data_IF_432439559200
#
_entry.id   IF_432439559200
#
_cell.length_a   1.000
_cell.length_b   1.000
_cell.length_c   1.000
_cell.angle_alpha   90.00
_cell.angle_beta   90.00
_cell.angle_gamma   90.00
#
_symmetry.space_group_name_H-M   'P 1'
#
loop_
_entity.id
_entity.type
_entity.pdbx_description
1 polymer ?
#
# COMPACT_ATOMS: atom_id res chain seq x y z
N UNK A 1 2.06 21.85 0.93
CA UNK A 1 2.52 23.19 0.39
C UNK A 1 3.73 23.83 1.21
N UNK A 2 3.87 23.55 2.27
CA UNK A 2 5.04 24.11 3.06
C UNK A 2 6.03 23.48 2.68
N UNK A 3 6.25 22.52 2.10
CA UNK A 3 7.92 22.27 1.51
C UNK A 3 7.76 22.29 -0.02
N UNK A 4 6.58 22.27 -0.84
CA UNK A 4 6.38 22.30 -1.83
C UNK A 4 4.94 23.77 -2.50
N UNK A 5 5.46 24.95 -2.71
CA UNK A 5 4.34 25.76 -3.27
C UNK A 5 3.72 25.22 -4.24
N UNK A 6 4.21 24.50 -5.12
CA UNK A 6 3.37 24.16 -6.29
C UNK A 6 2.19 23.29 -6.30
N UNK A 7 1.70 22.84 -4.83
CA UNK A 7 0.65 21.49 -4.49
C UNK A 7 -0.32 22.62 -4.36
N UNK A 8 -0.64 23.75 -4.51
CA UNK A 8 -1.68 24.68 -4.52
C UNK A 8 -1.63 26.07 -5.29
N UNK A 9 -2.60 26.25 -5.62
CA UNK A 9 -2.47 27.42 -6.31
C UNK A 9 -2.01 28.94 -4.99
N UNK A 10 -1.82 29.58 -5.93
CA UNK A 10 -0.75 30.98 -5.26
C UNK A 10 -1.98 31.47 -3.82
N UNK A 11 -1.72 31.44 -2.95
CA UNK A 11 -2.51 32.03 -1.74
C UNK A 11 -3.20 30.71 -1.06
N UNK A 12 -3.28 29.62 -1.40
CA UNK A 12 -3.99 28.41 -1.37
C UNK A 12 -3.09 27.33 -0.21
N UNK A 13 -3.38 26.63 0.11
CA UNK A 13 -3.01 25.64 0.94
C UNK A 13 -3.42 24.28 0.70
N UNK A 14 -2.84 22.97 0.25
CA UNK A 14 -3.04 21.64 0.39
C UNK A 14 -3.02 20.75 1.74
N UNK A 15 -4.38 20.41 2.37
CA UNK A 15 -4.59 20.19 3.56
C UNK A 15 -4.72 18.41 3.24
N UNK A 16 -4.44 17.52 4.13
CA UNK A 16 -4.82 16.10 4.41
C UNK A 16 -5.05 15.80 5.75
N UNK A 17 -6.14 15.37 5.56
CA UNK A 17 -6.98 14.57 6.83
C UNK A 17 -7.01 13.30 7.01
N UNK A 18 -5.79 12.39 7.31
CA UNK A 18 -6.85 10.69 7.98
C UNK A 18 -6.90 10.36 9.11
N UNK A 19 -8.17 10.29 9.09
CA UNK A 19 -9.27 9.31 10.65
C UNK A 19 -9.10 7.65 9.78
N UNK A 20 -8.74 7.31 10.88
CA UNK A 20 -8.66 5.93 10.63
C UNK A 20 -10.13 5.36 10.77
N UNK A 21 -10.87 4.42 10.60
CA UNK A 21 -11.97 3.98 10.04
C UNK A 21 -12.30 2.26 9.70
N UNK A 22 -13.33 1.67 10.53
CA UNK A 22 -12.94 0.11 10.33
C UNK A 22 -13.44 -0.15 8.95
N UNK A 23 -12.87 -1.38 8.05
CA UNK A 23 -12.88 -1.31 6.79
C UNK A 23 -14.75 -2.09 6.42
N UNK A 24 -14.81 -2.11 5.47
CA UNK A 24 -16.35 -3.01 5.10
C UNK A 24 -16.75 -4.53 5.63
N UNK A 25 -15.68 -5.63 5.93
CA UNK A 25 -16.04 -6.63 6.81
C UNK A 25 -16.26 -6.27 7.93
N UNK A 26 -15.83 -5.05 8.69
CA UNK A 26 -16.03 -4.65 10.43
C UNK A 26 -17.59 -3.90 10.21
N UNK A 27 -17.44 -2.99 9.35
CA UNK A 27 -18.33 -2.09 9.34
C UNK A 27 -19.24 -2.26 8.07
N UNK A 28 -20.93 -2.91 8.47
CA UNK A 28 -21.69 -2.88 7.39
C UNK A 28 -22.77 -1.68 6.66
N UNK A 29 -22.44 -0.69 7.42
CA UNK A 29 -22.91 0.90 7.11
C UNK A 29 -22.85 1.65 5.55
N UNK A 30 -23.87 1.90 5.14
CA UNK A 30 -23.77 2.98 3.68
C UNK A 30 -22.14 4.19 4.37
N UNK A 31 -21.40 3.85 3.58
CA UNK A 31 -20.21 5.11 3.15
C UNK A 31 -20.86 6.00 2.61
N UNK A 32 -21.57 5.75 1.54
CA UNK A 32 -21.95 7.06 0.82
C UNK A 32 -22.57 8.40 1.64
N UNK A 33 -24.28 7.52 2.44
CA UNK A 33 -24.67 8.27 3.34
C UNK A 33 -23.82 9.26 4.51
N UNK A 34 -22.97 8.48 4.86
CA UNK A 34 -22.20 8.89 6.05
C UNK A 34 -20.68 9.60 6.26
N UNK A 35 -19.87 9.47 5.08
CA UNK A 35 -18.79 10.56 4.89
C UNK A 35 -19.06 11.83 4.71
N UNK A 36 -19.86 11.93 3.75
CA UNK A 36 -19.98 13.70 4.11
C UNK A 36 -20.58 13.85 5.75
N UNK A 37 -21.00 13.23 6.19
CA UNK A 37 -21.81 13.58 7.58
C UNK A 37 -20.50 13.43 8.61
N UNK A 38 -19.24 12.35 8.51
CA UNK A 38 -18.03 12.49 9.18
C UNK A 38 -16.93 13.03 9.02
N UNK A 39 -17.37 13.75 7.55
CA UNK A 39 -16.39 14.81 7.12
C UNK A 39 -16.66 16.62 7.76
N UNK A 40 -17.61 16.66 7.48
CA UNK A 40 -18.32 17.58 8.34
C UNK A 40 -17.92 17.88 9.68
N UNK A 41 -18.19 16.35 10.55
CA UNK A 41 -17.84 16.58 12.13
C UNK A 41 -16.18 16.98 12.27
N UNK A 42 -14.90 16.10 11.34
CA UNK A 42 -13.77 16.38 11.36
C UNK A 42 -13.37 17.91 10.59
N UNK A 43 -13.90 18.73 9.79
CA UNK A 43 -14.21 19.89 9.55
C UNK A 43 -14.35 20.54 10.86
N UNK A 44 -15.19 20.05 11.77
CA UNK A 44 -15.66 21.06 13.18
C UNK A 44 -14.56 21.21 13.98
N UNK A 45 -14.25 19.91 14.16
CA UNK A 45 -13.05 19.44 15.36
C UNK A 45 -11.58 20.40 14.46
N UNK A 46 -11.19 20.09 13.14
CA UNK A 46 -9.97 21.25 13.07
C UNK A 46 -10.64 22.43 13.16
N UNK A 47 -11.54 23.15 12.62
CA UNK A 47 -11.51 24.71 12.97
C UNK A 47 -11.41 25.06 14.66
N UNK A 48 -12.07 24.03 15.17
CA UNK A 48 -12.36 24.30 16.52
C UNK A 48 -11.10 24.42 17.65
N UNK A 49 -10.33 23.31 16.78
CA UNK A 49 -8.68 22.99 17.77
C UNK A 49 -7.50 23.29 17.23
N UNK A 50 -7.72 23.55 15.74
CA UNK A 50 -6.78 23.40 14.77
C UNK A 50 -6.46 24.64 13.96
N UNK A 51 -7.08 25.20 13.29
CA UNK A 51 -7.40 25.70 12.19
C UNK A 51 -8.33 26.40 12.10
N UNK A 52 -8.73 28.06 13.03
CA UNK A 52 -9.77 29.12 13.20
C UNK A 52 -10.05 29.54 11.93
N UNK A 53 -11.24 29.36 11.58
CA UNK A 53 -11.51 29.94 10.10
C UNK A 53 -11.50 28.83 8.87
N UNK A 54 -11.00 27.67 9.27
CA UNK A 54 -11.17 26.83 8.13
C UNK A 54 -12.58 27.11 7.32
N UNK A 55 -13.49 26.57 7.94
CA UNK A 55 -15.14 26.51 6.50
C UNK A 55 -15.25 28.01 6.13
N UNK A 56 -14.65 28.69 6.24
CA UNK A 56 -14.92 30.50 5.40
C UNK A 56 -13.63 30.09 4.58
N UNK A 57 -12.87 30.02 4.87
CA UNK A 57 -11.55 29.65 3.78
C UNK A 57 -11.52 28.66 2.58
N UNK A 58 -12.26 27.45 3.18
CA UNK A 58 -12.08 26.20 1.68
C UNK A 58 -12.96 26.60 0.70
N UNK A 59 -11.84 26.16 -0.47
CA UNK A 59 -12.09 26.14 -1.44
C UNK A 59 -12.27 24.98 -1.65
N UNK A 60 -11.99 23.81 -1.54
CA UNK A 60 -12.56 22.60 -2.27
C UNK A 60 -12.15 21.66 -1.09
N UNK A 61 -12.84 20.47 -1.47
CA UNK A 61 -12.70 19.61 -0.72
C UNK A 61 -13.17 18.30 -1.43
N UNK A 62 -12.62 17.26 -1.15
CA UNK A 62 -12.86 15.48 -1.30
C UNK A 62 -12.64 14.86 -0.02
N UNK A 63 -13.41 14.11 -0.29
CA UNK A 63 -13.21 12.92 0.87
C UNK A 63 -13.15 11.74 0.22
N UNK A 64 -12.69 10.35 0.68
CA UNK A 64 -12.30 8.96 0.03
C UNK A 64 -12.53 7.86 1.34
N UNK A 65 -13.41 7.49 1.18
CA UNK A 65 -14.11 6.26 2.13
C UNK A 65 -13.65 5.03 2.09
N UNK A 66 -13.54 4.14 2.76
CA UNK A 66 -13.35 2.35 2.54
C UNK A 66 -14.60 2.08 1.24
N UNK A 67 -15.44 3.00 0.83
CA UNK A 67 -16.12 2.52 -0.42
C UNK A 67 -15.57 3.36 -1.68
N UNK A 68 -15.10 4.13 -1.87
CA UNK A 68 -13.86 4.51 -2.93
C UNK A 68 -12.90 4.06 -2.75
N UNK A 69 -12.36 3.57 -1.97
CA UNK A 69 -11.00 2.71 -2.03
C UNK A 69 -11.19 1.11 -2.56
N UNK A 70 -12.66 0.39 -2.25
CA UNK A 70 -13.30 -0.59 -2.65
C UNK A 70 -13.38 -0.33 -4.31
N UNK A 71 -13.64 1.02 -5.12
CA UNK A 71 -14.60 0.73 -6.03
C UNK A 71 -13.71 1.22 -6.94
N UNK A 72 -12.77 2.41 -6.73
CA UNK A 72 -12.23 2.74 -7.10
C UNK A 72 -10.69 2.35 -7.44
N UNK A 73 -10.54 2.02 -6.09
CA UNK A 73 -8.84 1.16 -6.03
C UNK A 73 -8.84 -0.26 -6.28
N UNK A 74 -10.35 -0.79 -6.38
CA UNK A 74 -10.20 -2.30 -6.32
C UNK A 74 -9.78 -3.19 -5.00
N UNK A 75 -9.60 -2.20 -3.92
CA UNK A 75 -9.35 -2.85 -2.68
C UNK A 75 -9.96 -3.24 -1.77
N UNK A 76 -9.25 -4.46 -1.70
CA UNK A 76 -10.04 -5.51 -0.99
C UNK A 76 -10.99 -5.07 -0.06
N UNK A 77 -11.79 -4.90 0.53
CA UNK A 77 -13.11 -4.38 1.75
C UNK A 77 -12.79 -3.28 2.01
N UNK A 78 -12.12 -2.21 0.87
CA UNK A 78 -11.98 -0.99 0.65
C UNK A 78 -10.74 -0.78 2.00
N UNK A 79 -9.68 -1.58 2.35
CA UNK A 79 -8.68 -1.70 2.84
C UNK A 79 -7.68 -0.35 2.52
N UNK A 80 -7.61 0.86 3.32
CA UNK A 80 -6.49 1.86 2.43
C UNK A 80 -4.82 1.30 2.43
N UNK A 81 -4.60 0.66 3.63
CA UNK A 81 -3.00 0.43 3.80
C UNK A 81 -2.65 -1.68 4.01
N UNK A 82 -3.65 -1.91 3.13
CA UNK A 82 -3.59 -3.80 3.34
C UNK A 82 -3.46 -4.34 4.47
N UNK A 83 -2.85 -5.24 4.78
CA UNK A 83 -2.78 -5.74 6.45
C UNK A 83 -2.58 -5.13 7.53
N UNK A 84 -3.58 -4.93 8.63
CA UNK A 84 -3.58 -4.28 10.07
C UNK A 84 -1.92 -4.81 10.81
N UNK A 85 -1.22 -3.49 11.13
CA UNK A 85 -0.23 -4.06 12.06
C UNK A 85 -0.33 -4.07 13.62
N UNK A 86 -0.70 -5.37 12.91
CA UNK A 86 -1.20 -6.55 14.14
C UNK A 86 0.20 -7.88 14.07
N UNK A 87 0.41 -7.75 15.42
CA UNK A 87 2.00 -8.85 15.73
C UNK A 87 1.96 -10.01 14.45
N UNK A 88 0.95 -10.75 14.71
CA UNK A 88 0.95 -11.80 13.54
C UNK A 88 0.87 -11.42 11.95
N UNK A 89 0.39 -10.30 11.60
CA UNK A 89 0.49 -9.59 10.44
C UNK A 89 2.12 -8.61 9.71
N UNK A 90 2.35 -8.50 11.05
CA UNK A 90 3.56 -7.94 10.84
C UNK A 90 5.42 -8.40 10.68
N UNK A 91 5.91 -7.62 10.80
CA UNK A 91 7.29 -8.18 10.81
C UNK A 91 7.85 -9.38 9.53
N UNK A 92 8.12 -10.20 10.53
CA UNK A 92 8.52 -11.85 9.93
C UNK A 92 7.22 -12.60 9.20
N UNK A 93 5.96 -12.37 10.09
CA UNK A 93 4.79 -13.02 9.87
C UNK A 93 3.93 -12.44 8.53
N UNK A 94 4.17 -11.48 8.24
CA UNK A 94 3.93 -10.39 6.77
C UNK A 94 3.95 -11.45 5.51
N UNK A 95 3.04 -11.42 5.01
CA UNK A 95 3.01 -12.03 3.38
C UNK A 95 4.68 -11.40 2.92
N UNK A 96 5.22 -13.12 2.66
CA UNK A 96 6.33 -12.84 2.06
C UNK A 96 6.52 -12.46 0.09
N UNK A 97 7.84 -11.79 -0.21
CA UNK A 97 7.46 -11.36 -1.60
C UNK A 97 7.73 -12.68 -2.58
N UNK A 98 8.20 -13.48 -2.34
CA UNK A 98 8.06 -14.72 -3.33
C UNK A 98 6.96 -15.95 -2.57
N UNK A 99 5.98 -16.81 -2.74
CA UNK A 99 5.18 -17.41 -2.74
C UNK A 99 6.23 -18.88 -2.66
N UNK A 100 6.18 -19.61 -1.49
CA UNK A 100 6.81 -20.52 -0.91
C UNK A 100 6.63 -22.07 -2.01
N UNK A 101 4.69 -22.08 -2.46
CA UNK A 101 4.61 -23.33 -2.97
C UNK A 101 4.81 -23.03 -4.87
N UNK A 102 4.53 -21.67 -5.19
CA UNK A 102 4.60 -21.70 -6.78
C UNK A 102 5.97 -20.44 -7.13
N UNK A 103 6.60 -21.22 -7.10
CA UNK A 103 8.53 -20.50 -7.40
C UNK A 103 8.25 -19.38 -8.63
N UNK A 104 7.29 -18.90 -9.70
CA UNK A 104 6.98 -18.19 -10.16
C UNK A 104 6.54 -16.87 -9.85
N UNK A 105 5.73 -17.16 -8.80
CA UNK A 105 4.32 -16.32 -8.17
C UNK A 105 5.28 -15.82 -7.01
N UNK A 106 4.98 -13.91 -7.12
CA UNK A 106 5.69 -12.97 -6.65
C UNK A 106 4.23 -12.26 -6.28
N UNK A 107 4.93 -11.56 -5.14
CA UNK A 107 4.13 -10.66 -4.29
C UNK A 107 4.54 -9.25 -4.19
N UNK A 108 4.26 -7.99 -4.42
CA UNK A 108 4.70 -6.58 -4.25
C UNK A 108 3.71 -5.82 -4.22
N UNK A 109 4.05 -4.72 -3.06
CA UNK A 109 3.17 -3.73 -2.57
C UNK A 109 2.59 -3.65 -1.42
N UNK A 110 1.70 -2.69 -0.80
CA UNK A 110 1.66 -2.92 0.86
C UNK A 110 1.06 -4.39 1.73
N UNK A 111 0.74 -4.73 1.13
CA UNK A 111 0.27 -6.36 1.87
C UNK A 111 1.61 -6.87 1.88
N UNK A 112 2.64 -6.99 1.74
CA UNK A 112 4.12 -7.85 1.65
C UNK A 112 5.29 -6.93 2.28
N UNK A 113 6.33 -7.64 2.42
CA UNK A 113 7.48 -6.95 3.42
C UNK A 113 8.09 -6.20 2.28
N UNK A 114 8.70 -4.77 2.45
CA UNK A 114 8.72 -4.48 4.28
C UNK A 114 7.37 -3.73 4.53
N UNK A 115 6.33 -3.35 4.30
CA UNK A 115 5.20 -3.16 4.61
C UNK A 115 4.45 -1.66 4.12
N UNK A 116 3.28 -1.29 4.27
CA UNK A 116 2.75 -0.12 3.65
C UNK A 116 3.32 1.03 3.77
N UNK A 117 3.08 2.24 2.86
CA UNK A 117 3.70 3.81 2.83
C UNK A 117 4.11 3.83 1.63
N UNK A 118 4.58 4.82 0.96
CA UNK A 118 5.80 4.88 -0.04
C UNK A 118 6.75 4.30 0.27
N UNK A 119 7.72 4.54 1.29
CA UNK A 119 8.77 4.03 1.47
C UNK A 119 8.94 2.71 1.43
N UNK A 120 7.95 2.02 1.94
CA UNK A 120 7.54 0.08 2.08
C UNK A 120 7.21 -0.37 0.74
N UNK A 121 6.47 0.52 0.07
CA UNK A 121 6.19 0.01 -1.09
C UNK A 121 7.04 0.30 -2.18
N UNK A 122 7.88 0.78 -2.47
CA UNK A 122 9.23 0.58 -3.05
C UNK A 122 10.21 -0.03 -2.96
N UNK A 123 10.29 -0.42 -1.65
CA UNK A 123 11.21 -1.55 -0.63
C UNK A 123 10.60 -2.78 -0.94
N UNK A 124 9.38 -2.79 -1.11
CA UNK A 124 8.99 -4.19 -1.67
C UNK A 124 9.29 -4.58 -3.25
N UNK A 125 9.09 -3.36 -4.14
CA UNK A 125 9.13 -3.22 -5.37
C UNK A 125 10.62 -3.65 -5.48
N UNK A 126 11.86 -3.07 -4.92
CA UNK A 126 13.00 -3.67 -4.94
C UNK A 126 13.11 -4.86 -4.57
N UNK A 127 12.85 -5.35 -3.61
CA UNK A 127 12.96 -6.71 -2.82
C UNK A 127 12.43 -8.06 -3.74
N UNK A 128 11.22 -7.84 -4.13
CA UNK A 128 10.85 -8.22 -5.23
C UNK A 128 11.66 -8.82 -7.08
N UNK A 129 12.27 -7.67 -7.11
CA UNK A 129 12.58 -7.32 -8.34
C UNK A 129 14.44 -8.04 -7.74
N UNK A 130 14.77 -7.88 -6.83
CA UNK A 130 15.82 -8.48 -6.71
C UNK A 130 15.78 -10.61 -6.59
N UNK A 131 14.75 -10.62 -6.02
CA UNK A 131 14.55 -12.56 -5.79
C UNK A 131 14.02 -12.81 -7.25
N UNK A 132 13.36 -11.97 -8.63
CA UNK A 132 13.48 -12.27 -9.47
C UNK A 132 14.59 -12.78 -10.38
N UNK A 133 15.42 -11.80 -10.27
CA UNK A 133 16.94 -11.84 -11.42
C UNK A 133 17.64 -12.84 -10.19
N UNK A 134 17.80 -13.27 -8.46
CA UNK A 134 18.80 -14.22 -8.03
C UNK A 134 17.95 -15.56 -9.06
N UNK A 135 16.78 -15.56 -9.25
CA UNK A 135 16.10 -16.98 -9.22
C UNK A 135 16.25 -17.21 -11.16
N UNK A 136 16.45 -16.27 -11.73
CA UNK A 136 16.87 -16.52 -12.96
C UNK A 136 18.50 -16.55 -13.24
N UNK A 137 19.30 -16.00 -12.14
CA UNK A 137 20.95 -16.44 -12.20
C UNK A 137 20.61 -18.02 -11.77
N UNK A 138 19.75 -18.66 -10.86
CA UNK A 138 20.34 -19.91 -10.36
C UNK A 138 19.66 -20.54 -11.43
N UNK A 139 18.53 -20.35 -12.52
CA UNK A 139 18.28 -21.13 -13.00
C UNK A 139 19.16 -21.45 -14.56
N UNK A 140 19.98 -20.31 -14.16
CA UNK A 140 20.73 -20.16 -15.45
C UNK A 140 21.89 -20.75 -15.30
N UNK A 141 22.51 -20.85 -13.92
CA UNK A 141 23.59 -21.92 -13.61
C UNK A 141 23.47 -23.71 -13.50
N UNK A 142 21.87 -23.52 -12.78
CA UNK A 142 21.69 -25.12 -13.24
C UNK A 142 21.65 -25.88 -14.82
N UNK A 143 21.34 -24.81 -15.39
CA UNK A 143 21.37 -25.31 -16.99
C UNK A 143 23.25 -25.60 -17.70
N UNK A 144 23.84 -24.69 -17.31
CA UNK A 144 24.96 -24.74 -17.30
C UNK A 144 25.84 -25.92 -16.98
N UNK A 145 25.27 -26.08 -16.09
CA UNK A 145 25.61 -27.39 -15.12
C UNK A 145 25.97 -28.81 -15.61
N UNK A 146 24.94 -28.74 -16.54
CA UNK A 146 24.03 -29.95 -17.09
C UNK A 146 25.22 -30.80 -18.60
N UNK A 147 26.21 -30.25 -18.91
CA UNK A 147 27.12 -30.79 -19.95
C UNK A 147 28.21 -31.11 -19.84
N UNK A 148 28.57 -32.22 -19.69
CA UNK A 148 29.91 -33.02 -19.51
C UNK A 148 30.18 -33.97 -18.06
N UNK A 149 29.93 -34.97 -18.19
CA UNK A 149 31.01 -36.28 -18.34
C UNK A 149 30.41 -37.23 -18.56
N UNK A 150 30.09 -37.99 -19.77
CA UNK A 150 30.21 -39.54 -19.92
C UNK A 150 31.75 -39.80 -20.78
N UNK A 151 32.76 -40.01 -19.67
CA UNK A 151 33.93 -40.90 -20.23
C UNK A 151 33.50 -42.03 -19.94
N UNK A 152 33.24 -43.02 -20.72
CA UNK A 152 33.89 -44.29 -21.14
C UNK A 152 35.40 -44.47 -20.80
N UNK A 153 35.98 -45.42 -20.05
CA UNK A 153 36.95 -45.91 -19.61
C UNK A 153 36.82 -47.11 -19.73
N UNK A 154 36.77 -48.62 -21.07
CA UNK A 154 36.56 -49.29 -21.56
C UNK A 154 38.30 -49.89 -20.87
N UNK A 155 38.68 -50.82 -20.61
CA UNK A 155 39.80 -51.65 -20.37
C UNK A 155 40.22 -52.59 -19.28
#
# INVERSE_FOLDING_TARGET
TATDPAMAPEGCSGFYALSPVPHQGKFKGDWEALAPIYADRILDYLEARLIPGLRENLVTMRTFSPQDFSTELNAHMGLAFSLEPVLWQSAYFRTHNRDDALPNLYFVGAGTHPGAGIPGVVGSAKATALLMLDGEGGAAADRSGGIGHNSASAA
#
